data_IF_765450760305
#
_entry.id   IF_765450760305
#
_cell.length_a   1.000
_cell.length_b   1.000
_cell.length_c   1.000
_cell.angle_alpha   90.00
_cell.angle_beta   90.00
_cell.angle_gamma   90.00
#
_symmetry.space_group_name_H-M   'P 1'
#
loop_
_entity.id
_entity.type
_entity.pdbx_description
1 polymer ?
#
# COMPACT_ATOMS: atom_id res chain seq x y z
N UNK A 1 32.07 -18.83 -4.92
CA UNK A 1 32.13 -18.73 -3.39
C UNK A 1 32.59 -17.65 -3.12
N UNK A 2 32.52 -16.42 -2.65
CA UNK A 2 33.17 -15.11 -2.14
C UNK A 2 33.50 -15.11 -0.51
N UNK A 3 34.17 -15.44 0.20
CA UNK A 3 34.16 -15.00 1.63
C UNK A 3 32.88 -14.25 2.21
N UNK A 4 32.53 -13.03 1.35
CA UNK A 4 31.88 -12.32 1.69
C UNK A 4 30.27 -13.24 1.65
N UNK A 5 29.75 -13.95 0.40
CA UNK A 5 28.81 -14.13 0.74
C UNK A 5 28.44 -15.54 1.58
N UNK A 6 28.96 -16.34 1.93
CA UNK A 6 29.32 -17.57 2.68
C UNK A 6 29.05 -16.54 4.36
N UNK A 7 29.90 -15.52 4.52
CA UNK A 7 29.72 -14.96 6.20
C UNK A 7 27.79 -14.09 5.33
N UNK A 8 27.83 -13.98 4.51
CA UNK A 8 26.70 -12.95 4.33
C UNK A 8 25.05 -14.41 4.74
N UNK A 9 25.34 -15.53 4.17
CA UNK A 9 24.80 -16.85 4.68
C UNK A 9 24.32 -16.96 5.70
N UNK A 10 25.56 -17.23 6.62
CA UNK A 10 25.39 -17.64 7.76
C UNK A 10 24.73 -16.36 8.43
N UNK A 11 24.99 -15.47 8.59
CA UNK A 11 24.27 -14.01 9.13
C UNK A 11 22.90 -14.39 9.14
N UNK A 12 22.62 -14.46 7.97
CA UNK A 12 20.98 -14.67 7.18
C UNK A 12 20.26 -16.06 7.97
N UNK A 13 21.13 -17.04 8.40
CA UNK A 13 20.34 -17.72 9.74
C UNK A 13 20.66 -17.50 11.05
N UNK A 14 21.10 -16.89 11.53
CA UNK A 14 21.48 -15.80 12.68
C UNK A 14 20.55 -14.92 13.06
N UNK A 15 20.08 -14.32 11.62
CA UNK A 15 18.96 -13.04 12.04
C UNK A 15 18.04 -13.23 13.31
N UNK A 16 17.34 -14.42 13.26
CA UNK A 16 16.70 -14.61 14.36
C UNK A 16 16.99 -14.46 16.11
N UNK A 17 18.36 -14.19 16.21
CA UNK A 17 18.95 -14.01 17.50
C UNK A 17 20.09 -12.10 17.37
N UNK A 18 19.52 -11.70 15.85
CA UNK A 18 20.02 -10.16 16.01
C UNK A 18 19.29 -9.32 16.71
N UNK A 19 19.42 -8.48 17.66
CA UNK A 19 18.72 -7.50 18.04
C UNK A 19 19.13 -6.24 17.09
N UNK A 20 19.73 -6.00 16.55
CA UNK A 20 19.75 -4.78 15.62
C UNK A 20 20.85 -5.05 14.13
N UNK A 21 20.60 -4.49 13.12
CA UNK A 21 21.60 -4.04 12.31
C UNK A 21 21.98 -2.86 11.51
N UNK A 22 21.87 -1.89 12.84
CA UNK A 22 22.59 -0.46 12.56
C UNK A 22 23.78 -0.76 12.52
N UNK A 23 24.16 0.14 11.38
CA UNK A 23 26.08 0.54 11.27
C UNK A 23 26.24 -1.06 10.26
N UNK A 24 25.63 -1.63 10.07
CA UNK A 24 25.31 -2.68 8.67
C UNK A 24 25.67 -2.00 7.47
N UNK A 25 26.83 -1.75 6.67
CA UNK A 25 26.59 -1.34 5.32
C UNK A 25 25.08 -1.75 4.26
N UNK A 26 24.94 -0.74 3.77
CA UNK A 26 23.25 -1.24 2.98
C UNK A 26 23.29 -2.72 1.98
N UNK A 27 25.00 -2.35 1.25
CA UNK A 27 24.90 -3.56 -0.06
C UNK A 27 25.09 -5.04 1.04
N UNK A 28 25.59 -4.72 1.93
CA UNK A 28 25.93 -5.91 2.96
C UNK A 28 24.55 -6.54 3.54
N UNK A 29 23.75 -5.60 3.84
CA UNK A 29 22.48 -5.88 4.30
C UNK A 29 21.48 -6.42 3.38
N UNK A 30 21.24 -5.83 1.85
CA UNK A 30 20.87 -6.65 0.83
C UNK A 30 21.14 -7.76 0.67
N UNK A 31 23.15 -8.09 0.33
CA UNK A 31 23.35 -9.47 0.28
C UNK A 31 22.75 -10.52 1.79
N UNK A 32 22.67 -9.61 2.87
CA UNK A 32 22.04 -11.04 3.66
C UNK A 32 21.02 -11.29 3.85
N UNK A 33 19.80 -10.32 3.28
CA UNK A 33 18.18 -10.71 2.85
C UNK A 33 18.08 -11.83 1.80
N UNK A 34 19.02 -11.30 0.79
CA UNK A 34 18.86 -12.16 0.01
C UNK A 34 18.94 -13.71 -0.11
N UNK A 35 20.18 -13.92 1.08
CA UNK A 35 20.30 -15.44 1.65
C UNK A 35 19.00 -15.63 2.29
N UNK A 36 18.03 -15.10 2.65
CA UNK A 36 16.66 -15.53 3.71
C UNK A 36 15.75 -16.02 2.90
N UNK A 37 15.64 -17.05 3.79
CA UNK A 37 14.73 -17.81 3.37
C UNK A 37 13.28 -17.83 3.81
N UNK A 38 12.89 -16.69 3.57
CA UNK A 38 11.39 -15.86 3.77
C UNK A 38 10.20 -16.85 3.06
N UNK A 39 10.63 -17.95 3.62
CA UNK A 39 8.48 -18.85 3.55
C UNK A 39 7.50 -18.09 4.17
N UNK A 40 7.40 -17.42 3.64
CA UNK A 40 6.13 -15.99 4.15
C UNK A 40 5.20 -16.62 4.75
N UNK A 41 4.68 -18.09 4.83
CA UNK A 41 3.97 -18.82 6.05
C UNK A 41 4.39 -19.22 7.32
N UNK A 42 5.08 -18.38 7.82
CA UNK A 42 5.75 -18.86 8.83
C UNK A 42 5.81 -17.55 9.97
N UNK A 43 5.02 -17.25 10.53
CA UNK A 43 4.39 -15.66 10.75
C UNK A 43 5.50 -15.07 12.06
N UNK A 44 6.14 -15.76 12.84
CA UNK A 44 6.95 -14.86 14.17
C UNK A 44 8.28 -14.66 13.31
N UNK A 45 9.00 -15.75 12.75
CA UNK A 45 10.22 -15.19 11.98
C UNK A 45 10.48 -14.19 11.06
N UNK A 46 9.45 -14.41 10.38
CA UNK A 46 9.26 -13.50 9.09
C UNK A 46 9.18 -11.78 9.89
N UNK A 47 8.11 -12.16 10.65
CA UNK A 47 8.12 -10.55 11.36
C UNK A 47 9.38 -9.92 11.78
N UNK A 48 9.77 -10.59 13.13
CA UNK A 48 11.18 -10.23 13.26
C UNK A 48 12.28 -9.62 12.60
N UNK A 49 11.99 -10.55 10.80
CA UNK A 49 13.34 -10.23 10.31
C UNK A 49 12.94 -8.81 9.38
N UNK A 50 11.42 -8.97 9.40
CA UNK A 50 10.83 -7.64 8.44
C UNK A 50 11.19 -6.62 8.83
N UNK A 51 11.14 -6.62 10.47
CA UNK A 51 11.15 -5.52 11.05
C UNK A 51 12.32 -5.19 11.65
N UNK A 52 13.10 -5.80 11.13
CA UNK A 52 14.97 -5.14 12.03
C UNK A 52 15.27 -4.92 10.91
N UNK A 53 15.01 -5.28 9.12
CA UNK A 53 15.26 -4.44 8.22
C UNK A 53 14.46 -3.18 7.84
N UNK A 54 13.31 -3.30 8.09
CA UNK A 54 12.58 -1.88 7.99
C UNK A 54 13.05 -0.52 9.40
N UNK A 55 13.55 -1.03 10.12
CA UNK A 55 14.36 -0.50 11.02
C UNK A 55 15.59 0.31 10.74
N UNK A 56 16.51 -1.09 10.61
CA UNK A 56 18.27 -0.31 10.07
C UNK A 56 18.41 0.42 8.78
N UNK A 57 16.89 0.01 7.59
CA UNK A 57 17.12 0.18 6.35
C UNK A 57 16.08 1.20 6.11
N UNK A 58 15.11 1.52 6.66
CA UNK A 58 13.68 2.56 6.39
C UNK A 58 13.11 2.54 4.59
N UNK A 59 13.15 3.25 3.96
CA UNK A 59 13.02 3.43 2.74
C UNK A 59 13.65 2.68 1.82
N UNK A 60 15.23 2.29 2.13
CA UNK A 60 15.54 1.54 1.05
C UNK A 60 15.27 0.01 0.92
N UNK A 61 15.14 -0.28 2.07
CA UNK A 61 14.02 -1.40 2.38
C UNK A 61 12.70 -1.31 2.04
N UNK A 62 12.09 -0.83 2.57
CA UNK A 62 10.60 -0.98 1.70
C UNK A 62 9.95 0.45 1.74
N UNK A 63 9.45 0.93 0.83
CA UNK A 63 9.15 2.31 0.48
C UNK A 63 7.62 2.68 -0.13
N UNK A 64 7.75 1.62 -1.20
CA UNK A 64 6.54 1.57 -2.14
C UNK A 64 6.00 -0.17 -2.00
N UNK A 65 5.21 -0.51 -2.22
CA UNK A 65 4.85 -2.43 -2.28
C UNK A 65 3.87 -2.39 -3.30
N UNK A 66 3.71 -2.67 -4.80
CA UNK A 66 2.97 -3.36 -5.27
C UNK A 66 3.07 -4.68 -6.00
N UNK A 67 1.37 -5.44 -4.87
CA UNK A 67 1.11 -6.69 -5.25
C UNK A 67 0.33 -7.16 -6.34
N UNK A 68 1.02 -7.83 -7.16
CA UNK A 68 -0.21 -8.41 -8.07
C UNK A 68 -0.55 -10.08 -7.94
N UNK A 69 -1.75 -10.30 -8.13
CA UNK A 69 -2.13 -12.04 -8.06
C UNK A 69 -1.60 -12.81 -8.37
N UNK A 70 -0.81 -12.47 -9.90
CA UNK A 70 0.20 -13.52 -10.36
C UNK A 70 1.05 -13.13 -9.82
N UNK A 71 2.26 -12.92 -8.89
CA UNK A 71 3.31 -12.57 -8.41
C UNK A 71 3.15 -13.45 -7.31
N UNK A 72 2.33 -13.31 -6.28
CA UNK A 72 2.20 -13.71 -4.78
C UNK A 72 0.30 -13.93 -4.38
N UNK A 73 0.40 -15.34 -4.61
CA UNK A 73 -1.30 -15.73 -3.67
C UNK A 73 -1.23 -15.29 -2.33
N UNK A 74 -0.43 -15.64 -1.68
CA UNK A 74 -0.15 -15.55 -0.27
C UNK A 74 0.15 -14.27 0.54
N UNK A 75 0.06 -13.04 -0.41
CA UNK A 75 0.18 -11.77 0.09
C UNK A 75 -0.26 -10.99 1.55
N UNK A 76 -1.70 -12.05 1.53
CA UNK A 76 -2.67 -11.74 2.94
C UNK A 76 -2.01 -11.75 4.19
N UNK A 77 -1.12 -13.16 3.98
CA UNK A 77 -0.56 -12.93 5.48
C UNK A 77 1.15 -12.12 5.54
N UNK A 78 1.10 -10.85 4.81
CA UNK A 78 2.09 -9.96 5.26
C UNK A 78 1.57 -9.22 5.69
N UNK A 79 0.16 -8.42 5.74
CA UNK A 79 -0.64 -7.43 5.98
C UNK A 79 -0.44 -7.33 7.69
N UNK A 80 -0.35 -8.10 8.25
CA UNK A 80 -0.19 -7.84 9.61
C UNK A 80 1.47 -7.58 10.11
N UNK A 81 2.15 -7.86 9.34
CA UNK A 81 3.99 -7.44 9.21
C UNK A 81 4.18 -6.05 8.68
N UNK A 82 3.27 -5.86 7.31
CA UNK A 82 3.26 -4.54 6.73
C UNK A 82 2.82 -3.17 7.80
N UNK A 83 1.58 -3.63 8.69
CA UNK A 83 1.33 -2.80 9.97
C UNK A 83 2.44 -2.63 10.52
N UNK A 84 3.53 -3.25 10.49
CA UNK A 84 4.43 -2.84 11.85
C UNK A 84 5.80 -1.80 11.12
N UNK A 85 5.55 -1.53 9.40
CA UNK A 85 6.63 -0.81 8.73
C UNK A 85 6.31 0.39 9.09
N UNK A 86 7.80 0.95 9.45
CA UNK A 86 7.77 2.64 9.37
C UNK A 86 7.75 3.54 8.19
N UNK A 87 8.57 2.26 7.04
CA UNK A 87 8.47 2.83 6.07
C UNK A 87 7.75 2.74 4.61
N UNK A 88 6.75 1.84 5.14
CA UNK A 88 6.23 1.74 3.95
C UNK A 88 5.37 3.11 3.68
N UNK A 89 5.47 4.06 2.32
CA UNK A 89 4.14 4.89 2.11
C UNK A 89 3.02 4.50 0.98
N UNK A 90 3.53 3.96 0.36
CA UNK A 90 2.91 3.82 -1.08
C UNK A 90 2.48 1.95 -1.33
N UNK A 91 1.30 2.02 -1.25
CA UNK A 91 0.82 0.31 -1.76
C UNK A 91 -0.48 0.62 -2.21
N UNK A 92 -0.14 -0.45 -3.58
CA UNK A 92 -0.94 -0.37 -4.81
C UNK A 92 -1.32 -2.69 -4.53
N UNK A 93 -2.63 -2.28 -4.68
CA UNK A 93 -3.28 -3.38 -4.40
C UNK A 93 -4.63 -3.55 -5.45
N UNK A 94 -4.46 -3.00 -7.20
CA UNK A 94 -4.82 -3.11 -8.18
C UNK A 94 -5.06 -4.54 -8.60
N UNK A 95 -6.27 -4.91 -8.89
CA UNK A 95 -6.45 -5.90 -9.88
C UNK A 95 -6.38 -6.96 -8.92
N UNK A 96 -6.24 -7.24 -7.58
CA UNK A 96 -6.30 -8.48 -6.83
C UNK A 96 -8.02 -9.01 -6.60
N UNK A 97 -8.92 -8.75 -7.51
CA UNK A 97 -10.38 -9.70 -6.68
C UNK A 97 -10.38 -9.28 -5.52
N UNK A 98 -10.11 -8.25 -4.98
CA UNK A 98 -10.78 -7.83 -3.53
C UNK A 98 -12.43 -7.64 -3.66
N UNK A 99 -12.98 -8.85 -3.12
CA UNK A 99 -14.55 -8.91 -3.31
C UNK A 99 -14.91 -8.47 -1.65
N UNK A 100 -16.14 -8.36 -1.84
CA UNK A 100 -17.85 -8.76 -0.29
C UNK A 100 -16.79 -10.06 0.62
N UNK A 101 -16.26 -10.83 -0.12
CA UNK A 101 -15.68 -12.50 0.88
C UNK A 101 -14.23 -11.95 1.74
N UNK A 102 -13.64 -10.83 0.59
CA UNK A 102 -12.33 -10.71 1.20
C UNK A 102 -12.44 -9.44 3.07
N UNK A 103 -13.54 -9.65 3.20
CA UNK A 103 -13.94 -8.66 4.73
C UNK A 103 -13.02 -8.94 5.77
N UNK A 104 -12.32 -9.72 6.09
CA UNK A 104 -11.15 -9.77 7.02
C UNK A 104 -9.95 -8.95 6.64
N UNK A 105 -9.74 -8.66 5.20
CA UNK A 105 -8.62 -7.85 4.84
C UNK A 105 -8.64 -6.53 4.78
N UNK A 106 -10.29 -5.84 4.41
CA UNK A 106 -10.19 -4.47 4.62
C UNK A 106 -9.63 -3.53 5.45
N UNK A 107 -10.02 -4.14 6.95
CA UNK A 107 -9.65 -3.36 8.20
C UNK A 107 -8.20 -3.70 8.47
N UNK A 108 -7.37 -4.73 7.96
CA UNK A 108 -5.98 -5.17 7.92
C UNK A 108 -5.22 -3.96 7.29
N UNK A 109 -5.81 -3.43 6.15
CA UNK A 109 -5.20 -2.49 5.08
C UNK A 109 -5.26 -1.04 5.87
N UNK A 110 -6.43 -0.79 6.55
CA UNK A 110 -7.62 0.12 7.27
C UNK A 110 -6.04 0.33 8.67
N UNK A 111 -5.87 -0.40 9.02
CA UNK A 111 -4.62 -0.21 9.69
C UNK A 111 -3.16 0.27 9.12
N UNK A 112 -2.72 0.17 8.62
CA UNK A 112 -1.59 0.67 7.79
C UNK A 112 -1.50 2.71 7.61
N UNK A 113 -1.03 2.58 8.72
CA UNK A 113 -1.14 4.11 9.09
C UNK A 113 -0.21 5.21 8.92
N UNK A 114 1.00 4.99 8.18
CA UNK A 114 1.99 5.56 7.67
C UNK A 114 1.44 5.63 6.31
N UNK A 115 0.59 5.32 5.70
CA UNK A 115 0.05 4.99 3.91
C UNK A 115 0.32 6.65 3.42
N UNK A 116 0.70 6.98 2.57
CA UNK A 116 0.60 8.48 1.92
C UNK A 116 -0.30 7.79 1.03
N UNK A 117 0.12 7.06 -0.17
CA UNK A 117 -0.96 6.34 -1.28
C UNK A 117 -1.31 5.20 -0.89
N UNK A 118 -2.67 5.24 -1.05
CA UNK A 118 -3.08 3.68 -1.34
C UNK A 118 -4.16 3.95 -2.72
N UNK A 119 -3.66 2.09 -3.33
CA UNK A 119 -4.57 2.24 -4.81
C UNK A 119 -4.95 0.88 -4.48
N UNK A 120 -6.24 0.93 -4.67
CA UNK A 120 -6.90 -0.06 -4.97
C UNK A 120 -7.93 -0.40 -6.04
N UNK A 121 -7.32 0.28 -7.41
CA UNK A 121 -7.90 -0.14 -8.65
C UNK A 121 -8.95 -1.39 -8.84
N UNK A 122 -10.04 -1.49 -9.69
CA UNK A 122 -9.76 -2.66 -10.51
C UNK A 122 -10.14 -3.91 -9.56
N UNK A 123 -11.06 -3.44 -8.26
CA UNK A 123 -11.07 -4.67 -7.42
C UNK A 123 -13.29 -4.97 -7.33
N UNK A 124 -13.65 -5.39 -6.21
CA UNK A 124 -14.67 -5.74 -6.40
C UNK A 124 -15.75 -5.03 -4.70
N UNK A 125 -14.95 -3.61 -4.72
CA UNK A 125 -15.43 -3.12 -3.66
C UNK A 125 -16.60 -2.21 -3.63
N UNK A 126 -17.44 -1.92 -2.59
CA UNK A 126 -18.69 -1.58 -2.20
C UNK A 126 -18.09 -0.52 -1.43
N UNK A 127 -19.34 0.06 -1.02
CA UNK A 127 -19.42 1.55 -0.05
C UNK A 127 -18.75 1.09 1.25
N UNK A 128 -19.70 -0.02 2.06
CA UNK A 128 -19.13 -1.15 3.33
C UNK A 128 -17.87 -0.92 3.51
N UNK A 129 -16.70 -1.41 2.24
CA UNK A 129 -15.44 -1.92 2.48
C UNK A 129 -14.57 -0.67 2.60
N UNK A 130 -15.34 0.51 1.78
CA UNK A 130 -14.67 2.08 2.39
C UNK A 130 -15.09 2.36 3.62
N UNK A 131 -16.35 1.92 4.09
CA UNK A 131 -16.32 2.39 5.44
C UNK A 131 -15.35 2.08 6.75
N UNK A 132 -15.68 0.61 6.27
CA UNK A 132 -14.01 -0.19 7.19
C UNK A 132 -12.66 0.02 6.97
N UNK A 133 -12.29 0.34 5.62
CA UNK A 133 -10.99 0.42 5.75
C UNK A 133 -10.60 2.11 6.03
N UNK A 134 -11.68 2.79 6.25
CA UNK A 134 -11.78 4.47 6.85
C UNK A 134 -11.78 4.17 8.57
N UNK A 135 -12.73 2.75 9.01
CA UNK A 135 -12.75 2.81 10.27
C UNK A 135 -12.15 3.71 11.41
N UNK A 136 -10.47 2.85 10.92
CA UNK A 136 -9.33 3.11 12.14
C UNK A 136 -9.30 4.43 12.20
N UNK A 137 -9.03 4.81 11.41
CA UNK A 137 -8.39 6.07 10.60
C UNK A 137 -9.17 7.34 11.32
N UNK A 138 -10.35 7.48 10.94
CA UNK A 138 -11.74 7.82 11.44
C UNK A 138 -11.82 8.40 12.99
N UNK A 139 -11.27 6.95 13.56
CA UNK A 139 -11.80 6.89 14.89
C UNK A 139 -9.94 7.71 15.76
N UNK A 140 -9.14 6.91 14.95
CA UNK A 140 -7.77 7.30 15.87
C UNK A 140 -7.40 9.16 15.43
N UNK A 141 -8.23 9.17 14.26
CA UNK A 141 -6.83 10.28 13.34
C UNK A 141 -5.72 10.06 13.32
N UNK A 142 -5.11 8.73 13.37
CA UNK A 142 -3.82 8.53 12.98
C UNK A 142 -3.53 7.69 11.44
N UNK A 143 -4.13 8.47 10.36
CA UNK A 143 -3.05 8.44 9.06
C UNK A 143 -2.79 9.60 8.68
N UNK A 144 -1.53 8.98 7.78
CA UNK A 144 -0.96 10.08 6.75
C UNK A 144 -1.42 9.99 5.14
N UNK A 145 -2.61 9.17 5.25
CA UNK A 145 -3.30 9.77 3.49
C UNK A 145 -3.94 10.38 2.94
N UNK A 146 -3.02 10.67 1.50
CA UNK A 146 -3.32 11.80 0.84
C UNK A 146 -3.73 11.61 0.15
N UNK A 147 -3.83 10.48 -0.64
CA UNK A 147 -4.36 9.93 -1.82
C UNK A 147 -5.06 8.77 -1.53
N UNK A 148 -6.04 8.30 -2.30
CA UNK A 148 -7.19 6.88 -2.14
C UNK A 148 -7.18 7.40 -3.60
N UNK A 149 -6.85 5.70 -4.87
CA UNK A 149 -7.39 5.46 -5.88
C UNK A 149 -8.43 4.05 -5.55
N UNK A 150 -9.24 4.69 -5.76
CA UNK A 150 -10.42 3.25 -5.67
C UNK A 150 -11.54 3.15 -7.40
N UNK A 151 -10.61 3.85 -8.17
CA UNK A 151 -11.17 3.61 -9.83
C UNK A 151 -11.27 1.85 -10.23
N UNK A 152 -12.25 2.36 -11.05
CA UNK A 152 -12.52 0.76 -11.59
C UNK A 152 -13.27 0.18 -10.24
N UNK A 153 -14.12 0.47 -9.35
CA UNK A 153 -14.83 -0.25 -8.34
C UNK A 153 -16.14 0.17 -8.68
N UNK A 154 -17.24 -0.57 -9.54
CA UNK A 154 -18.22 -0.20 -10.05
C UNK A 154 -19.44 -0.07 -8.94
N UNK A 155 -19.31 -1.31 -7.94
CA UNK A 155 -20.19 -0.87 -7.04
C UNK A 155 -19.98 0.35 -5.92
N UNK A 156 -19.08 1.19 -5.88
CA UNK A 156 -19.19 2.61 -5.35
C UNK A 156 -19.85 3.57 -5.86
N UNK A 157 -20.73 3.49 -4.62
CA UNK A 157 -21.39 5.21 -4.79
C UNK A 157 -21.13 6.42 -3.94
N UNK A 158 -22.20 7.43 -3.85
CA UNK A 158 -21.50 8.59 -3.10
C UNK A 158 -21.81 8.08 -1.97
N UNK A 159 -22.29 7.53 -1.35
CA UNK A 159 -22.32 6.90 0.02
C UNK A 159 -20.66 6.55 0.60
N UNK A 160 -20.09 6.34 -0.13
CA UNK A 160 -18.50 6.46 0.14
C UNK A 160 -17.87 7.48 0.62
N UNK A 161 -18.16 8.69 -0.27
CA UNK A 161 -17.63 10.38 -0.09
C UNK A 161 -17.41 10.29 1.45
N UNK A 162 -18.37 10.18 1.86
CA UNK A 162 -18.57 10.66 3.85
C UNK A 162 -17.43 9.82 4.35
N UNK A 163 -17.33 8.42 4.48
CA UNK A 163 -16.26 8.30 5.29
C UNK A 163 -14.91 9.00 4.51
N UNK A 164 -14.50 8.65 3.58
CA UNK A 164 -13.83 9.08 3.17
C UNK A 164 -12.78 10.88 2.96
N UNK A 165 -14.01 11.47 3.27
CA UNK A 165 -13.82 13.02 3.76
C UNK A 165 -13.55 13.30 5.00
N UNK A 166 -14.15 12.27 5.64
CA UNK A 166 -13.79 12.25 7.06
C UNK A 166 -12.26 11.98 7.71
N UNK A 167 -11.01 11.68 6.37
CA UNK A 167 -9.65 11.92 6.58
C UNK A 167 -9.21 12.71 6.63
N UNK A 168 -8.51 13.31 7.93
CA UNK A 168 -7.94 14.55 8.26
C UNK A 168 -7.00 14.95 6.62
N UNK A 169 -6.03 14.23 6.72
CA UNK A 169 -5.22 14.05 5.51
C UNK A 169 -5.13 13.89 4.18
N UNK A 170 -6.35 13.51 4.10
CA UNK A 170 -6.64 13.07 2.82
C UNK A 170 -7.30 14.32 1.91
N UNK A 171 -6.11 14.41 0.59
CA UNK A 171 -6.31 15.49 -0.32
C UNK A 171 -7.02 15.21 -1.68
N UNK A 172 -7.18 13.91 -1.95
CA UNK A 172 -7.09 13.32 -3.30
C UNK A 172 -8.05 12.27 -3.64
N UNK A 173 -8.83 11.94 -3.86
CA UNK A 173 -9.56 10.56 -4.17
C UNK A 173 -10.04 10.55 -5.69
N UNK A 174 -9.48 9.59 -6.16
CA UNK A 174 -9.45 8.98 -7.38
C UNK A 174 -10.68 8.17 -7.30
N UNK A 175 -11.54 8.08 -8.07
CA UNK A 175 -12.99 7.48 -8.12
C UNK A 175 -13.38 7.24 -10.12
N UNK A 176 -12.70 7.33 -10.89
CA UNK A 176 -13.04 6.90 -12.45
C UNK A 176 -13.63 5.75 -12.54
N UNK A 177 -14.43 5.44 -13.05
CA UNK A 177 -15.21 4.16 -13.31
C UNK A 177 -16.08 3.13 -12.14
N UNK A 178 -16.16 4.25 -11.63
CA UNK A 178 -17.38 3.70 -10.00
C UNK A 178 -18.89 4.56 -10.59
N UNK A 179 -19.45 3.94 -9.52
CA UNK A 179 -21.04 4.53 -10.04
C UNK A 179 -20.93 6.19 -9.60
N UNK A 180 -19.82 6.52 -8.51
CA UNK A 180 -19.78 7.97 -8.72
C UNK A 180 -19.54 8.50 -9.44
N UNK A 181 -18.50 8.37 -10.28
CA UNK A 181 -18.19 8.98 -11.79
C UNK A 181 -19.23 9.22 -12.90
N UNK A 182 -20.59 8.28 -12.91
CA UNK A 182 -21.48 8.24 -13.66
C UNK A 182 -22.88 9.00 -12.99
N UNK A 183 -22.89 9.49 -11.68
CA UNK A 183 -23.56 9.64 -10.77
C UNK A 183 -24.32 11.58 -11.40
N UNK A 184 -25.67 11.40 -11.92
CA UNK A 184 -26.14 12.47 -12.19
C UNK A 184 -26.62 13.00 -11.50
N UNK A 185 -26.62 13.04 -10.30
CA UNK A 185 -26.87 13.84 -8.54
C UNK A 185 -26.49 13.84 -7.67
N UNK A 186 -24.41 13.91 -8.16
CA UNK A 186 -23.81 13.85 -6.94
C UNK A 186 -23.80 15.25 -6.88
N UNK A 187 -23.71 15.77 -5.21
CA UNK A 187 -23.75 16.96 -4.72
C UNK A 187 -22.15 16.71 -3.73
N UNK A 188 -21.59 17.19 -4.09
CA UNK A 188 -20.30 17.19 -3.54
C UNK A 188 -20.15 18.19 -2.32
N UNK A 189 -19.89 17.78 -1.42
CA UNK A 189 -19.02 18.82 -0.10
C UNK A 189 -19.06 19.78 -0.60
N UNK A 190 -18.96 21.12 0.55
CA UNK A 190 -18.44 22.65 -0.41
C UNK A 190 -16.70 22.81 -0.37
N UNK A 191 -15.74 21.79 0.48
CA UNK A 191 -14.36 21.42 0.41
C UNK A 191 -14.32 20.81 -0.58
N UNK A 192 -14.93 19.62 -1.44
CA UNK A 192 -14.21 19.26 -2.36
C UNK A 192 -14.72 19.77 -3.80
N UNK A 193 -13.40 19.94 -4.34
CA UNK A 193 -13.44 20.35 -5.76
C UNK A 193 -13.31 18.91 -7.04
N UNK A 194 -13.84 19.00 -8.20
CA UNK A 194 -14.08 18.25 -9.25
C UNK A 194 -12.79 18.75 -10.26
N UNK A 195 -11.98 17.28 -10.48
CA UNK A 195 -10.95 17.71 -11.54
C UNK A 195 -11.09 16.54 -12.57
N UNK A 196 -11.28 17.24 -13.71
CA UNK A 196 -11.48 16.24 -15.18
C UNK A 196 -10.01 15.69 -15.50
N UNK A 197 -9.23 15.20 -14.99
CA UNK A 197 -7.93 14.11 -14.89
C UNK A 197 -7.72 13.02 -13.95
N UNK A 198 -7.40 11.95 -14.48
CA UNK A 198 -6.97 11.63 -13.56
C UNK A 198 -5.21 11.84 -13.20
N UNK A 199 -5.15 12.65 -12.80
CA UNK A 199 -3.64 12.99 -12.60
C UNK A 199 -3.21 13.41 -10.74
N UNK A 200 -2.73 12.24 -10.29
CA UNK A 200 -2.30 12.44 -8.91
C UNK A 200 -1.14 13.69 -8.66
N UNK A 201 -1.51 14.49 -7.56
CA UNK A 201 -0.07 15.34 -7.18
C UNK A 201 0.02 14.44 -6.49
N UNK A 202 0.52 13.30 -5.88
CA UNK A 202 1.50 13.10 -4.71
C UNK A 202 2.31 11.76 -5.68
N UNK A 203 3.38 12.40 -5.97
CA UNK A 203 4.55 12.05 -6.59
C UNK A 203 4.64 10.39 -6.71
N UNK A 204 4.92 9.49 -7.75
CA UNK A 204 5.48 8.47 -7.91
C UNK A 204 6.55 8.05 -7.15
N UNK A 205 6.56 7.03 -6.50
CA UNK A 205 7.96 6.64 -5.50
C UNK A 205 9.03 6.39 -6.34
N UNK A 206 10.52 7.32 -5.83
CA UNK A 206 11.67 6.95 -6.79
C UNK A 206 12.23 5.72 -6.86
N UNK A 207 11.77 4.85 -5.91
CA UNK A 207 12.09 3.30 -5.78
C UNK A 207 11.39 2.71 -5.01
N UNK A 208 11.52 1.21 -5.11
CA UNK A 208 10.47 0.65 -3.89
C UNK A 208 10.84 -0.03 -3.10
N UNK A 209 12.20 0.14 -3.02
CA UNK A 209 12.78 -0.76 -1.80
C UNK A 209 12.86 -2.51 -2.31
N UNK A 210 14.00 -3.11 -1.85
CA UNK A 210 14.66 -4.29 -2.27
C UNK A 210 13.91 -5.31 -1.88
N UNK A 211 12.65 -4.81 -0.77
CA UNK A 211 12.04 -6.10 -0.03
C UNK A 211 11.31 -5.83 -1.14
N UNK A 212 10.55 -4.95 -2.10
CA UNK A 212 9.57 -5.03 -3.16
C UNK A 212 10.27 -5.72 -4.50
N UNK A 213 11.33 -5.73 -4.38
CA UNK A 213 11.93 -6.35 -5.76
C UNK A 213 11.97 -7.03 -5.44
N UNK A 214 12.11 -7.93 -4.03
CA UNK A 214 12.02 -9.67 -4.09
C UNK A 214 10.50 -10.55 -4.21
N UNK A 215 9.50 -9.41 -3.92
CA UNK A 215 8.18 -10.24 -3.33
C UNK A 215 6.93 -9.50 -4.12
N UNK A 216 7.39 -8.48 -4.95
CA UNK A 216 6.25 -7.67 -5.13
C UNK A 216 6.64 -7.74 -6.51
N UNK A 217 5.74 -7.09 -7.64
CA UNK A 217 6.12 -6.65 -8.80
C UNK A 217 7.30 -5.57 -8.69
N UNK A 218 7.88 -5.28 -9.58
CA UNK A 218 9.11 -4.14 -10.06
C UNK A 218 8.31 -3.09 -10.27
N UNK A 219 8.46 -1.79 -9.43
CA UNK A 219 7.94 -0.81 -10.27
C UNK A 219 8.54 -0.31 -11.88
N UNK A 220 9.96 -0.84 -11.87
CA UNK A 220 10.41 -0.51 -13.38
C UNK A 220 10.22 -1.78 -13.67
N UNK A 221 9.56 -1.97 -15.24
CA UNK A 221 9.22 -2.96 -16.15
C UNK A 221 7.90 -2.90 -16.49
N UNK A 222 6.79 -3.19 -15.92
CA UNK A 222 5.42 -3.26 -15.92
C UNK A 222 5.20 -1.24 -16.42
N UNK A 223 5.36 -1.19 -17.61
CA UNK A 223 4.65 0.33 -17.89
C UNK A 223 3.03 0.42 -17.11
N UNK A 224 3.30 1.11 -16.38
CA UNK A 224 2.00 1.39 -15.79
C UNK A 224 0.77 1.40 -17.34
N UNK A 225 -0.30 0.47 -17.81
CA UNK A 225 -0.93 0.93 -18.66
C UNK A 225 -1.49 1.69 -17.59
N UNK A 226 -1.63 3.08 -18.17
CA UNK A 226 -2.58 4.09 -17.47
C UNK A 226 -3.50 3.38 -17.87
N UNK A 227 -4.82 2.92 -16.56
CA UNK A 227 -5.95 2.49 -17.26
C UNK A 227 -6.82 3.65 -18.03
N UNK A 228 -7.41 2.99 -19.12
CA UNK A 228 -8.19 4.01 -19.64
C UNK A 228 -9.48 3.63 -19.46
N UNK A 229 -9.56 4.37 -18.02
CA UNK A 229 -10.91 4.95 -18.11
C UNK A 229 -11.93 6.35 -18.54
N UNK A 230 -13.43 5.29 -19.13
CA UNK A 230 -14.12 6.15 -19.81
C UNK A 230 -14.73 7.23 -19.05
N UNK A 231 -14.81 6.85 -17.71
CA UNK A 231 -15.10 8.19 -16.73
C UNK A 231 -14.61 8.41 -16.13
N UNK A 232 -13.15 9.65 -16.44
CA UNK A 232 -12.64 10.48 -15.29
C UNK A 232 -13.17 11.46 -14.16
N UNK A 233 -13.23 10.68 -13.13
CA UNK A 233 -13.14 11.24 -11.96
C UNK A 233 -12.27 11.46 -11.08
N UNK A 234 -11.40 12.45 -10.54
CA UNK A 234 -10.86 12.58 -9.24
C UNK A 234 -11.44 13.77 -8.26
N UNK A 235 -11.22 14.15 -7.15
CA UNK A 235 -11.95 15.05 -6.45
C UNK A 235 -11.30 15.41 -5.79
N UNK A 236 -10.03 16.77 -5.30
CA UNK A 236 -9.74 17.53 -4.55
C UNK A 236 -10.54 18.04 -3.08
N UNK A 237 -9.72 17.30 -2.36
CA UNK A 237 -10.64 18.39 -0.95
C UNK A 237 -9.17 18.98 -0.55
N UNK A 238 -10.21 20.42 -0.12
CA UNK A 238 -9.64 21.73 0.50
C UNK A 238 -8.85 21.36 1.67
N UNK A 239 -7.41 20.92 2.54
CA UNK A 239 -7.46 20.93 3.24
C UNK A 239 -7.33 22.68 4.01
N UNK A 240 -7.97 22.20 4.92
CA UNK A 240 -8.61 23.53 6.31
C UNK A 240 -7.04 23.69 6.96
N UNK A 241 -5.97 24.55 6.78
CA UNK A 241 -4.89 24.73 7.29
C UNK A 241 -4.80 24.58 8.49
#
# INVERSE_FOLDING_TARGET
MELVDICCQLMATLLPYVDSLDGLPEHLGRKIFEHTNLNFQSQPLFTTIFVLFDHAYGNSFIHALRISSLSNPAWTSWLPTLSLSSSLQYLYLDNLNIDLHASALIPRIGQLTQLVRLSMRYNRLCNEDVRTLTAAARFSGSTRLRCIDLSGNGYLSEACLKPLVALNHLSEIHCSDTGIAVSRTLKLPTHLSFVRRHVCSISKPAHSGWFSERVGCAVEGYQFLEPHFEDCLTLKKELSG
#
